data_IF_192906955848
#
_entry.id   IF_192906955848
#
_cell.length_a   1.000
_cell.length_b   1.000
_cell.length_c   1.000
_cell.angle_alpha   90.00
_cell.angle_beta   90.00
_cell.angle_gamma   90.00
#
_symmetry.space_group_name_H-M   'P 1'
#
loop_
_entity.id
_entity.type
_entity.pdbx_description
1 polymer ?
#
# COMPACT_ATOMS: atom_id res chain seq x y z
N UNK A 1 -0.84 0.74 21.65
CA UNK A 1 -2.09 0.77 20.36
C UNK A 1 -2.76 2.28 20.25
N UNK A 2 -2.78 3.13 19.79
CA UNK A 2 -3.27 4.62 20.35
C UNK A 2 -4.20 5.00 18.88
N UNK A 3 -5.14 5.89 19.83
CA UNK A 3 -6.05 6.50 18.45
C UNK A 3 -5.37 7.51 17.79
N UNK A 4 -5.90 8.51 16.63
CA UNK A 4 -5.66 9.31 15.93
C UNK A 4 -6.33 10.44 15.86
N UNK A 5 -6.81 11.69 16.89
CA UNK A 5 -7.88 12.39 16.63
C UNK A 5 -7.88 13.38 14.96
N UNK A 6 -9.23 13.09 14.73
CA UNK A 6 -9.80 13.94 13.66
C UNK A 6 -10.15 15.20 13.91
N UNK A 7 -9.11 16.01 13.13
CA UNK A 7 -9.01 18.08 12.66
C UNK A 7 -9.90 17.97 11.70
N UNK A 8 -10.90 17.88 12.16
CA UNK A 8 -12.36 18.19 10.74
C UNK A 8 -11.95 17.69 9.39
N UNK A 9 -11.61 16.52 8.88
CA UNK A 9 -11.16 15.96 7.40
C UNK A 9 -9.87 15.49 7.51
N UNK A 10 -9.35 15.15 8.87
CA UNK A 10 -8.34 14.53 8.60
C UNK A 10 -7.97 12.81 8.63
N UNK A 11 -9.10 12.05 8.73
CA UNK A 11 -9.16 10.49 8.49
C UNK A 11 -8.30 10.02 7.63
N UNK A 12 -8.35 10.48 6.60
CA UNK A 12 -7.05 9.93 5.37
C UNK A 12 -5.73 9.89 6.37
N UNK A 13 -5.39 10.93 6.81
CA UNK A 13 -4.26 11.03 7.54
C UNK A 13 -4.12 10.15 8.58
N UNK A 14 -5.05 10.06 8.95
CA UNK A 14 -5.26 9.05 10.38
C UNK A 14 -5.60 7.50 9.81
N UNK A 15 -5.55 7.48 8.93
CA UNK A 15 -5.67 5.54 8.43
C UNK A 15 -4.19 5.47 7.75
N UNK A 16 -3.69 6.60 7.35
CA UNK A 16 -2.17 6.04 6.75
C UNK A 16 -1.17 6.14 7.82
N UNK A 17 -1.12 6.55 8.52
CA UNK A 17 -0.64 6.80 10.21
C UNK A 17 -0.22 5.38 10.68
N UNK A 18 -1.99 4.95 10.98
CA UNK A 18 -2.28 3.75 11.83
C UNK A 18 -1.46 2.47 10.67
N UNK A 19 -1.77 2.65 9.46
CA UNK A 19 -0.66 1.84 8.85
C UNK A 19 0.33 1.83 9.19
N UNK A 20 1.20 2.50 8.66
CA UNK A 20 2.96 2.88 8.40
C UNK A 20 3.10 2.80 10.03
N UNK A 21 2.41 2.88 10.89
CA UNK A 21 3.15 2.63 12.39
C UNK A 21 2.62 1.51 12.71
N UNK A 22 2.29 -0.09 11.80
CA UNK A 22 2.16 -1.14 11.99
C UNK A 22 3.29 -2.18 11.77
N UNK A 23 3.87 -1.32 10.90
CA UNK A 23 5.71 -1.84 10.28
C UNK A 23 6.55 -1.76 11.52
N UNK A 24 7.47 -2.70 11.91
CA UNK A 24 8.13 -3.20 12.66
C UNK A 24 9.30 -2.19 12.36
N UNK A 25 9.64 -2.36 11.46
CA UNK A 25 10.93 -1.15 11.48
C UNK A 25 10.66 0.31 11.69
N UNK A 26 9.26 0.78 11.22
CA UNK A 26 8.78 1.85 11.79
C UNK A 26 8.63 2.33 13.02
N UNK A 27 8.15 1.55 13.73
CA UNK A 27 8.05 1.31 15.41
C UNK A 27 9.62 1.65 15.91
N UNK A 28 10.65 0.42 15.45
CA UNK A 28 11.61 0.78 15.84
C UNK A 28 12.09 2.12 15.66
N UNK A 29 12.35 2.64 14.65
CA UNK A 29 13.06 3.79 14.40
C UNK A 29 12.22 4.75 15.25
N UNK A 30 10.81 4.88 15.08
CA UNK A 30 10.72 6.46 16.01
C UNK A 30 10.59 6.07 17.83
N UNK A 31 10.70 5.15 18.46
CA UNK A 31 11.11 4.62 19.44
C UNK A 31 12.12 4.59 20.00
N UNK A 32 13.26 4.32 19.23
CA UNK A 32 14.82 4.36 19.66
C UNK A 32 15.17 5.83 19.22
N UNK A 33 14.29 6.66 18.62
CA UNK A 33 15.34 7.89 18.04
C UNK A 33 15.57 7.99 17.01
N UNK A 34 15.81 6.82 16.29
CA UNK A 34 16.65 6.92 14.81
C UNK A 34 16.30 7.70 13.96
N UNK A 35 15.38 8.78 14.00
CA UNK A 35 14.82 9.70 13.08
C UNK A 35 15.81 10.73 12.57
N UNK A 36 15.62 10.67 11.28
CA UNK A 36 16.63 12.10 11.10
C UNK A 36 15.88 13.46 10.97
N UNK A 37 16.33 14.10 12.30
CA UNK A 37 15.73 15.28 12.62
C UNK A 37 16.07 16.46 11.67
N UNK A 38 16.61 16.41 10.86
CA UNK A 38 17.08 17.56 9.44
C UNK A 38 15.58 17.11 8.10
N UNK A 39 15.33 16.09 8.36
CA UNK A 39 13.98 15.43 7.46
C UNK A 39 12.31 16.44 8.33
N UNK A 40 11.88 17.13 7.82
CA UNK A 40 10.82 17.51 8.26
C UNK A 40 9.46 15.94 8.84
N UNK A 41 9.66 15.77 7.54
CA UNK A 41 8.47 14.53 7.77
C UNK A 41 8.69 13.62 9.00
N UNK A 42 10.25 13.23 8.93
CA UNK A 42 10.29 12.17 9.68
C UNK A 42 10.75 12.63 11.15
N UNK A 43 10.54 13.80 11.21
CA UNK A 43 10.84 14.38 12.99
C UNK A 43 9.27 14.69 12.93
N UNK A 44 8.36 15.25 11.99
CA UNK A 44 6.79 15.01 12.55
C UNK A 44 6.62 13.47 12.85
N UNK A 45 7.26 12.50 12.43
CA UNK A 45 6.40 11.56 12.53
C UNK A 45 7.04 10.67 13.98
N UNK A 46 8.57 11.29 14.55
CA UNK A 46 8.57 10.72 15.38
C UNK A 46 7.95 11.45 16.57
N UNK A 47 7.31 13.03 16.54
CA UNK A 47 6.56 13.53 17.31
C UNK A 47 5.38 13.01 18.16
N UNK A 48 5.01 12.69 16.51
CA UNK A 48 3.70 12.16 16.55
C UNK A 48 3.58 10.39 17.21
N UNK A 49 4.48 9.76 16.83
CA UNK A 49 4.72 8.47 18.10
C UNK A 49 5.04 8.58 18.93
N UNK A 50 5.76 8.95 19.46
CA UNK A 50 6.51 9.50 20.95
C UNK A 50 5.35 9.72 21.66
N UNK A 51 4.38 10.44 21.23
CA UNK A 51 3.60 11.78 21.48
C UNK A 51 2.03 10.33 22.19
N UNK A 52 1.99 9.68 21.50
CA UNK A 52 0.91 8.91 21.06
C UNK A 52 -0.35 9.92 20.46
N UNK A 53 0.04 10.32 19.04
CA UNK A 53 -0.40 11.45 18.65
C UNK A 53 -1.08 12.87 18.87
N UNK A 54 -1.00 12.65 20.24
CA UNK A 54 -0.69 14.08 21.18
C UNK A 54 -0.43 15.85 20.84
N UNK A 55 1.00 15.30 19.93
CA UNK A 55 1.80 16.21 19.67
C UNK A 55 1.86 15.98 18.15
N UNK A 56 2.10 16.90 17.42
CA UNK A 56 2.31 17.02 15.95
C UNK A 56 1.67 17.03 14.93
N UNK A 57 0.03 15.81 15.19
CA UNK A 57 -0.46 15.66 14.51
C UNK A 57 -1.30 16.68 13.48
N UNK A 58 -1.56 17.48 14.24
CA UNK A 58 -2.08 18.97 13.30
C UNK A 58 -0.97 19.35 12.37
N UNK A 59 -0.12 19.98 13.17
CA UNK A 59 0.75 20.50 11.96
C UNK A 59 0.99 19.51 10.86
N UNK A 60 1.02 18.37 11.09
CA UNK A 60 1.64 16.88 9.78
C UNK A 60 0.05 17.16 9.38
N UNK A 61 -0.95 17.26 9.92
CA UNK A 61 -2.24 16.55 8.54
C UNK A 61 -1.87 18.41 7.79
N UNK A 62 -1.88 19.41 8.28
CA UNK A 62 -1.83 20.60 7.70
C UNK A 62 -0.93 20.67 6.23
N UNK A 63 0.47 20.52 6.90
CA UNK A 63 1.39 19.81 5.51
C UNK A 63 1.36 18.93 4.51
N UNK A 64 0.76 17.86 5.25
CA UNK A 64 0.33 17.00 3.87
C UNK A 64 -0.61 17.49 3.13
N UNK A 65 -1.35 18.17 3.48
CA UNK A 65 -2.97 18.36 3.25
C UNK A 65 -2.21 18.94 1.94
N UNK A 66 -1.32 19.84 2.05
CA UNK A 66 -0.97 21.30 1.12
C UNK A 66 -0.39 20.28 0.04
N UNK A 67 0.97 19.77 0.19
CA UNK A 67 1.02 18.43 -0.58
C UNK A 67 0.53 17.65 -1.71
N UNK A 68 -0.55 16.78 -1.07
CA UNK A 68 -0.91 15.56 -1.54
C UNK A 68 -2.07 15.99 -2.11
N UNK A 69 -3.43 17.06 -1.16
CA UNK A 69 -4.68 16.99 -1.67
C UNK A 69 -4.71 17.68 -2.59
N UNK A 70 -5.93 17.66 -3.66
CA UNK A 70 -6.14 18.44 -4.95
C UNK A 70 -6.45 19.72 -4.88
N UNK A 71 -6.17 20.62 -5.10
CA UNK A 71 -7.16 21.63 -4.78
C UNK A 71 -8.95 21.74 -5.12
N UNK A 72 -9.52 22.01 -4.29
CA UNK A 72 -10.87 22.27 -4.44
C UNK A 72 -11.51 21.08 -3.50
N UNK A 73 -10.71 20.03 -3.09
CA UNK A 73 -11.18 18.58 -2.74
C UNK A 73 -11.18 18.53 -0.95
N UNK A 74 -12.03 18.27 -0.51
CA UNK A 74 -12.46 18.16 1.05
C UNK A 74 -11.34 17.13 2.08
N UNK A 75 -11.08 16.16 0.95
CA UNK A 75 -10.61 14.78 2.13
C UNK A 75 -9.60 14.26 0.96
N UNK A 76 -8.43 13.93 1.79
CA UNK A 76 -7.46 13.05 0.57
C UNK A 76 -7.69 11.69 0.71
N UNK A 77 -6.49 11.28 0.53
CA UNK A 77 -6.46 9.31 0.16
C UNK A 77 -5.16 9.58 0.66
N UNK A 78 -5.61 8.25 1.12
CA UNK A 78 -4.37 7.36 2.28
C UNK A 78 -3.33 7.11 1.21
N UNK A 79 -3.92 6.25 0.55
CA UNK A 79 -2.92 5.66 -1.05
C UNK A 79 -1.80 6.69 -1.39
N UNK A 80 -2.46 7.95 -1.34
CA UNK A 80 -1.52 9.42 -2.04
C UNK A 80 -1.02 9.56 -1.05
N UNK A 81 -1.13 9.18 0.23
CA UNK A 81 -0.39 10.06 1.35
C UNK A 81 0.71 8.89 1.51
N UNK A 82 0.58 7.27 1.47
CA UNK A 82 1.80 6.78 2.34
C UNK A 82 2.50 6.90 0.15
N UNK A 83 2.02 7.19 -0.91
CA UNK A 83 3.62 7.48 -1.65
C UNK A 83 3.82 8.16 -1.39
N UNK A 84 3.71 9.28 -1.03
CA UNK A 84 3.93 10.96 -1.00
C UNK A 84 5.20 10.30 0.45
N UNK A 85 4.93 9.56 2.11
CA UNK A 85 5.40 9.27 2.63
C UNK A 85 7.05 8.16 2.25
N UNK A 86 6.89 7.61 1.50
CA UNK A 86 7.61 6.60 0.80
C UNK A 86 8.93 7.90 -0.30
N UNK A 87 8.37 8.69 -0.78
CA UNK A 87 9.45 9.73 -1.60
C UNK A 87 10.01 10.54 -0.82
N UNK A 88 9.47 10.54 0.63
CA UNK A 88 10.14 11.97 1.85
C UNK A 88 10.92 11.33 2.56
N UNK A 89 10.53 9.51 2.55
CA UNK A 89 11.49 9.13 3.64
C UNK A 89 12.29 7.85 3.28
N UNK A 90 13.56 7.77 3.24
CA UNK A 90 14.36 7.06 2.38
C UNK A 90 14.28 5.57 2.72
N UNK A 91 14.24 5.83 4.07
CA UNK A 91 14.25 4.29 4.79
C UNK A 91 12.99 3.66 4.39
N UNK A 92 11.54 4.47 4.25
CA UNK A 92 10.65 3.97 4.17
C UNK A 92 10.35 3.46 2.74
N UNK A 93 10.92 4.05 1.64
CA UNK A 93 11.06 3.90 0.21
C UNK A 93 12.29 2.50 0.30
N UNK A 94 12.93 2.13 0.78
CA UNK A 94 14.21 0.91 0.90
C UNK A 94 13.33 0.09 1.30
N UNK A 95 12.02 0.04 2.11
CA UNK A 95 11.43 -0.96 2.83
C UNK A 95 10.40 -1.64 2.09
N UNK A 96 9.84 -0.62 1.09
CA UNK A 96 9.01 -0.85 0.27
C UNK A 96 9.24 -1.07 -1.57
N UNK A 97 10.26 -0.12 -1.76
CA UNK A 97 10.76 -0.31 -3.25
C UNK A 97 10.61 -1.55 -4.12
N UNK A 98 9.89 -2.15 -5.14
CA UNK A 98 10.52 -2.95 -5.80
C UNK A 98 10.90 -3.03 -7.34
N UNK A 99 11.19 -3.46 -7.92
CA UNK A 99 11.06 -3.84 -9.29
C UNK A 99 10.12 -4.09 -10.14
N UNK A 100 9.31 -3.73 -11.01
CA UNK A 100 8.05 -4.18 -12.41
C UNK A 100 8.98 -3.73 -13.74
N UNK A 101 8.83 -5.00 -14.26
CA UNK A 101 9.64 -5.26 -15.56
C UNK A 101 8.34 -5.54 -16.58
N UNK A 102 7.69 -3.90 -17.69
CA UNK A 102 7.09 -4.54 -18.36
C UNK A 102 7.74 -4.43 -19.77
N UNK A 103 6.98 -5.99 -20.66
CA UNK A 103 7.73 -6.57 -21.67
C UNK A 103 6.68 -6.81 -22.81
N UNK A 104 7.43 -6.48 -23.98
CA UNK A 104 6.95 -6.82 -25.02
C UNK A 104 7.18 -7.63 -26.18
N UNK A 105 7.23 -8.69 -26.82
CA UNK A 105 7.50 -9.57 -27.08
C UNK A 105 6.47 -10.26 -28.18
N UNK A 106 6.48 -10.41 -29.55
CA UNK A 106 6.24 -10.79 -31.07
C UNK A 106 6.31 -12.27 -30.79
N UNK A 107 5.16 -12.53 -31.01
CA UNK A 107 5.00 -13.84 -31.08
C UNK A 107 5.72 -14.66 -32.80
N UNK A 108 5.68 -13.66 -33.29
CA UNK A 108 6.10 -14.05 -35.12
C UNK A 108 7.57 -13.85 -35.40
N UNK A 109 8.34 -13.10 -34.30
CA UNK A 109 9.60 -13.40 -34.74
C UNK A 109 10.32 -12.45 -33.35
N UNK A 110 11.35 -12.63 -33.22
CA UNK A 110 12.65 -12.51 -32.01
C UNK A 110 12.46 -11.30 -31.45
N UNK A 111 11.38 -10.08 -31.90
CA UNK A 111 11.66 -8.72 -31.28
C UNK A 111 10.97 -8.70 -29.70
N UNK A 112 11.74 -8.37 -28.51
CA UNK A 112 11.55 -8.03 -27.51
C UNK A 112 12.05 -6.53 -26.60
N UNK A 113 11.12 -6.19 -25.80
CA UNK A 113 11.52 -5.05 -25.12
C UNK A 113 11.23 -5.28 -23.75
N UNK A 114 12.02 -4.88 -22.88
CA UNK A 114 11.78 -4.81 -21.98
C UNK A 114 11.90 -3.46 -21.05
N UNK A 115 11.40 -3.14 -19.99
CA UNK A 115 11.26 -1.83 -19.55
C UNK A 115 10.92 -2.10 -18.11
N UNK A 116 12.03 -1.47 -17.55
CA UNK A 116 12.02 -1.93 -15.87
C UNK A 116 11.88 -0.39 -14.82
N UNK A 117 10.89 -0.42 -13.86
CA UNK A 117 10.76 0.40 -13.51
C UNK A 117 10.84 0.33 -11.97
N UNK A 118 11.27 1.38 -11.08
CA UNK A 118 11.12 1.13 -9.78
C UNK A 118 10.07 1.46 -8.98
N UNK A 119 9.28 0.53 -8.32
CA UNK A 119 7.93 1.60 -7.67
C UNK A 119 7.81 1.07 -6.19
N UNK A 120 6.71 1.63 -5.60
CA UNK A 120 6.66 1.21 -4.02
C UNK A 120 5.50 0.55 -3.70
N UNK A 121 4.20 0.78 -4.93
CA UNK A 121 2.98 0.21 -4.73
C UNK A 121 2.60 -0.78 -6.19
N UNK A 122 1.77 -1.55 -5.31
CA UNK A 122 1.43 -2.86 -6.89
C UNK A 122 -0.21 -2.70 -6.96
N UNK A 123 -0.88 -1.96 -7.92
CA UNK A 123 -2.05 -1.95 -8.37
C UNK A 123 -2.90 -2.97 -8.60
N UNK A 124 -3.42 -3.42 -8.24
CA UNK A 124 -4.76 -4.36 -8.15
C UNK A 124 -6.37 -4.03 -8.75
N UNK A 125 -6.71 -4.98 -9.31
CA UNK A 125 -8.25 -4.28 -9.74
C UNK A 125 -9.08 -5.70 -9.78
N UNK A 126 -10.15 -5.34 -8.93
CA UNK A 126 -10.86 -6.58 -8.76
C UNK A 126 -12.87 -6.36 -9.83
N UNK A 127 -12.95 -7.59 -10.77
CA UNK A 127 -13.85 -7.34 -11.52
C UNK A 127 -15.45 -7.89 -11.08
N UNK A 128 -15.15 -8.50 -10.11
CA UNK A 128 -16.38 -8.91 -8.75
C UNK A 128 -16.54 -8.76 -7.64
N UNK A 129 -17.08 -9.38 -6.61
CA UNK A 129 -17.36 -9.26 -5.75
C UNK A 129 -16.86 -9.97 -5.01
N UNK A 130 -15.63 -10.13 -4.09
CA UNK A 130 -14.82 -10.80 -3.09
C UNK A 130 -14.69 -12.00 -3.82
N UNK A 131 -13.76 -11.16 -5.03
CA UNK A 131 -12.49 -11.76 -5.70
C UNK A 131 -11.38 -12.34 -5.07
N UNK A 132 -11.01 -13.54 -4.62
CA UNK A 132 -9.80 -13.99 -4.12
C UNK A 132 -8.56 -13.25 -4.53
N UNK A 133 -7.61 -12.72 -3.54
CA UNK A 133 -6.86 -12.00 -4.21
C UNK A 133 -5.52 -12.22 -4.75
N UNK A 134 -5.28 -13.57 -4.86
CA UNK A 134 -4.51 -14.26 -5.73
C UNK A 134 -4.73 -14.22 -7.25
N UNK A 135 -6.48 -14.03 -7.60
CA UNK A 135 -7.11 -13.87 -8.77
C UNK A 135 -6.80 -12.62 -9.53
N UNK A 136 -6.48 -11.73 -8.56
CA UNK A 136 -6.30 -10.00 -8.81
C UNK A 136 -5.09 -9.98 -9.17
N UNK A 137 -4.13 -10.69 -8.33
CA UNK A 137 -2.21 -10.73 -8.53
C UNK A 137 -2.35 -10.90 -9.87
N UNK A 138 -2.54 -12.10 -10.28
CA UNK A 138 -2.70 -13.02 -11.29
C UNK A 138 -3.07 -12.33 -12.88
N UNK A 139 -4.08 -12.02 -12.37
CA UNK A 139 -5.09 -11.35 -13.60
C UNK A 139 -4.41 -10.12 -14.00
N UNK A 140 -3.26 -9.16 -12.78
CA UNK A 140 -2.56 -8.14 -13.28
C UNK A 140 -1.15 -8.87 -13.83
N UNK A 141 -0.40 -9.45 -13.30
CA UNK A 141 0.24 -10.47 -14.33
C UNK A 141 0.57 -11.24 -15.77
N UNK A 142 -0.92 -11.34 -15.72
CA UNK A 142 -0.83 -12.48 -17.07
C UNK A 142 -0.88 -11.39 -18.53
N UNK A 143 -0.53 -12.56 -19.53
CA UNK A 143 -0.02 -11.82 -20.42
C UNK A 143 -1.07 -11.74 -21.79
N UNK A 144 -1.11 -10.63 -22.49
CA UNK A 144 -2.01 -10.98 -23.18
C UNK A 144 -1.89 -9.90 -24.60
N UNK A 145 -2.37 -9.99 -25.92
CA UNK A 145 -1.70 -9.50 -26.96
C UNK A 145 -2.23 -8.46 -27.19
N UNK A 146 -1.53 -7.22 -27.61
CA UNK A 146 -1.85 -5.91 -27.80
C UNK A 146 -2.98 -5.96 -29.54
N UNK A 147 -3.94 -5.65 -29.29
CA UNK A 147 -4.76 -5.63 -30.56
C UNK A 147 -4.16 -4.25 -31.38
N UNK A 148 -4.82 -4.44 -32.33
CA UNK A 148 -4.08 -2.57 -33.44
C UNK A 148 -3.31 -2.92 -32.91
N UNK A 149 -1.73 -3.28 -32.72
CA UNK A 149 -1.00 -3.04 -32.79
C UNK A 149 0.51 -3.72 -33.81
N UNK A 150 1.06 -3.27 -34.22
CA UNK A 150 2.01 -4.05 -35.45
C UNK A 150 3.49 -4.01 -34.78
N UNK A 151 3.82 -5.33 -35.07
CA UNK A 151 5.51 -5.06 -34.41
C UNK A 151 6.53 -4.49 -34.96
N UNK A 152 7.36 -3.75 -34.53
CA UNK A 152 7.74 -2.60 -34.80
C UNK A 152 9.47 -3.57 -35.91
N UNK A 153 9.25 -4.83 -35.45
CA UNK A 153 10.43 -5.49 -36.79
C UNK A 153 10.02 -6.42 -37.59
N UNK A 154 8.96 -6.38 -37.24
CA UNK A 154 8.15 -7.66 -38.53
C UNK A 154 7.18 -7.55 -38.79
N UNK A 155 6.72 -6.01 -38.27
CA UNK A 155 4.96 -5.40 -39.17
C UNK A 155 4.02 -6.48 -39.21
N UNK A 156 4.13 -7.50 -38.07
CA UNK A 156 2.88 -8.07 -37.95
C UNK A 156 1.62 -8.25 -36.66
N UNK A 157 1.07 -8.23 -36.82
CA UNK A 157 0.30 -8.44 -35.25
C UNK A 157 0.80 -9.88 -34.25
N UNK A 158 0.49 -9.68 -33.31
CA UNK A 158 0.72 -10.44 -32.47
C UNK A 158 1.61 -10.59 -31.20
N UNK A 159 2.17 -8.95 -30.50
CA UNK A 159 2.94 -8.42 -29.56
C UNK A 159 1.80 -8.63 -28.45
N UNK A 160 2.80 -9.88 -27.55
CA UNK A 160 2.30 -9.88 -26.25
C UNK A 160 3.03 -8.81 -24.82
N UNK A 161 2.20 -8.23 -24.26
CA UNK A 161 2.46 -7.94 -23.39
C UNK A 161 2.40 -7.96 -22.01
N UNK A 162 2.86 -8.33 -21.16
CA UNK A 162 3.10 -8.53 -19.65
C UNK A 162 3.94 -7.68 -18.61
N UNK A 163 3.14 -7.53 -17.45
CA UNK A 163 4.00 -6.47 -16.31
C UNK A 163 4.29 -8.14 -15.57
N UNK A 164 5.39 -7.71 -14.75
CA UNK A 164 6.32 -9.17 -14.33
C UNK A 164 6.67 -8.17 -12.91
N UNK A 165 6.40 -9.03 -11.56
CA UNK A 165 7.22 -8.09 -10.42
C UNK A 165 8.48 -8.63 -10.34
N UNK A 166 9.52 -7.79 -10.57
CA UNK A 166 11.45 -7.96 -10.95
C UNK A 166 12.05 -8.14 -9.30
N UNK A 167 11.22 -7.90 -8.26
CA UNK A 167 11.87 -8.23 -6.66
C UNK A 167 10.69 -8.00 -5.71
N UNK A 168 11.32 -8.50 -4.69
CA UNK A 168 10.37 -8.53 -3.75
C UNK A 168 10.47 -7.68 -1.99
N UNK A 169 9.83 -6.75 -1.89
CA UNK A 169 10.49 -6.32 -1.23
C UNK A 169 9.86 -6.06 0.32
N UNK A 170 10.32 -5.54 1.66
CA UNK A 170 10.31 -6.52 2.86
C UNK A 170 8.64 -6.11 3.30
N UNK A 171 8.11 -4.72 2.83
CA UNK A 171 6.76 -4.59 2.86
C UNK A 171 6.45 -4.08 1.74
N UNK A 172 5.28 -5.28 1.45
CA UNK A 172 4.32 -5.00 -0.32
C UNK A 172 3.41 -4.38 -0.09
N UNK A 173 2.88 -3.02 -0.59
CA UNK A 173 2.11 -1.96 -0.67
C UNK A 173 1.30 -2.87 -1.54
N UNK A 174 -0.16 -3.32 -2.04
CA UNK A 174 -1.14 -3.01 -2.62
C UNK A 174 -2.33 -1.87 -2.90
N UNK A 175 -2.44 -1.69 -3.76
CA UNK A 175 -3.37 -0.69 -4.22
C UNK A 175 -4.67 -1.21 -4.75
N UNK A 176 -5.76 -1.33 -4.22
CA UNK A 176 -6.76 -1.34 -5.29
C UNK A 176 -7.60 -0.46 -5.66
N UNK A 177 -7.68 -0.14 -7.14
CA UNK A 177 -7.97 1.00 -7.47
C UNK A 177 -8.92 0.71 -8.37
N UNK A 178 -9.85 -0.67 -8.39
CA UNK A 178 -11.33 -0.44 -8.50
C UNK A 178 -12.68 -0.24 -7.39
N UNK A 179 -13.19 0.89 -7.25
CA UNK A 179 -14.42 1.61 -6.54
C UNK A 179 -15.07 0.45 -6.53
N UNK A 180 -15.55 -0.38 -7.73
CA UNK A 180 -17.15 -0.88 -7.24
C UNK A 180 -17.24 -2.66 -7.04
N UNK A 181 -16.07 -3.00 -7.10
CA UNK A 181 -15.77 -4.25 -6.83
C UNK A 181 -14.72 -4.61 -5.16
N UNK A 182 -14.64 -5.61 -4.70
CA UNK A 182 -14.23 -6.43 -3.56
C UNK A 182 -13.03 -7.34 -3.96
N UNK A 183 -12.43 -7.47 -3.09
CA UNK A 183 -11.53 -8.58 -3.11
C UNK A 183 -11.62 -9.53 -1.25
N UNK A 184 -11.27 -10.87 -1.76
CA UNK A 184 -11.21 -11.60 -0.49
C UNK A 184 -10.38 -11.40 -0.08
N UNK A 185 -9.72 -10.77 0.76
CA UNK A 185 -7.88 -11.11 1.09
C UNK A 185 -7.52 -12.22 1.72
N UNK A 186 -6.45 -12.19 1.49
CA UNK A 186 -5.65 -13.83 1.67
C UNK A 186 -4.78 -12.44 3.42
N UNK A 187 -4.55 -13.37 4.01
CA UNK A 187 -3.64 -13.55 5.35
C UNK A 187 -2.67 -13.75 5.68
N UNK A 188 -2.20 -14.58 4.54
CA UNK A 188 -0.55 -14.99 4.39
C UNK A 188 -0.93 -15.38 3.18
N UNK A 189 0.32 -14.58 2.00
CA UNK A 189 0.14 -14.43 0.38
C UNK A 189 1.54 -14.72 -0.03
N UNK A 190 1.61 -16.17 -1.09
CA UNK A 190 3.11 -16.27 -1.42
C UNK A 190 2.87 -15.95 -3.16
N UNK A 191 3.95 -15.15 -3.03
CA UNK A 191 4.25 -14.44 -4.13
C UNK A 191 5.30 -15.57 -4.82
N UNK A 192 5.11 -16.19 -5.94
CA UNK A 192 5.99 -16.39 -6.92
C UNK A 192 6.50 -17.84 -6.23
N UNK A 193 5.30 -18.58 -5.38
CA UNK A 193 5.92 -19.51 -4.98
C UNK A 193 6.98 -19.47 -4.05
N UNK A 194 7.33 -18.13 -3.32
CA UNK A 194 8.69 -18.27 -2.62
C UNK A 194 8.47 -17.30 -1.48
N UNK A 195 8.06 -16.44 -1.68
CA UNK A 195 8.26 -14.98 -1.07
C UNK A 195 6.95 -15.07 -0.45
N UNK A 196 7.00 -15.15 1.00
CA UNK A 196 5.69 -15.16 1.94
C UNK A 196 5.59 -14.03 2.96
N UNK A 197 4.26 -13.72 2.61
CA UNK A 197 3.89 -12.12 3.52
C UNK A 197 2.71 -12.26 4.30
N UNK A 198 2.91 -11.67 5.35
CA UNK A 198 1.48 -11.61 6.17
C UNK A 198 0.73 -10.18 5.83
N UNK A 199 -0.46 -10.18 5.84
CA UNK A 199 -1.35 -9.22 5.99
C UNK A 199 -1.06 -8.42 7.35
N UNK A 200 -0.32 -7.01 7.73
CA UNK A 200 -0.43 -5.67 8.47
C UNK A 200 -1.34 -5.54 9.07
N UNK A 201 -1.81 -4.76 7.59
CA UNK A 201 -2.69 -3.39 8.15
C UNK A 201 -3.64 -3.31 6.21
N UNK A 202 -5.05 -2.97 6.84
CA UNK A 202 -5.59 -2.77 5.69
C UNK A 202 -6.54 -0.93 5.66
N UNK A 203 -6.30 -0.17 4.83
CA UNK A 203 -7.01 1.28 4.90
C UNK A 203 -8.21 0.81 3.96
N UNK A 204 -9.69 1.61 4.47
CA UNK A 204 -10.75 1.39 4.05
C UNK A 204 -11.30 2.67 3.98
N UNK A 205 -12.50 2.78 2.51
CA UNK A 205 -12.99 4.07 2.30
C UNK A 205 -14.38 3.42 1.88
N UNK A 206 -15.04 4.53 2.39
CA UNK A 206 -16.79 4.17 2.15
C UNK A 206 -17.50 5.14 0.97
N UNK A 207 -16.42 6.70 0.52
CA UNK A 207 -16.80 7.45 -0.29
C UNK A 207 -17.12 8.55 0.92
N UNK A 208 -16.78 8.23 2.05
CA UNK A 208 -16.95 10.04 3.33
C UNK A 208 -16.25 9.74 3.74
N UNK A 209 -15.41 8.33 4.41
CA UNK A 209 -14.73 8.48 5.30
C UNK A 209 -13.37 7.04 5.67
N UNK A 210 -12.45 7.22 6.12
CA UNK A 210 -11.35 6.81 5.84
C UNK A 210 -10.68 6.18 7.69
N UNK A 211 -11.00 4.83 7.30
CA UNK A 211 -10.33 3.80 8.27
C UNK A 211 -9.74 2.81 8.29
N UNK A 212 -8.95 1.96 9.07
CA UNK A 212 -8.24 1.13 9.27
C UNK A 212 -7.73 0.18 9.91
N UNK A 213 -7.91 -1.40 9.81
CA UNK A 213 -7.58 -2.45 10.42
C UNK A 213 -6.13 -2.70 10.39
N UNK A 214 -5.29 -3.27 11.91
CA UNK A 214 -3.90 -3.65 11.62
C UNK A 214 -3.48 -4.75 12.64
N UNK A 215 -2.29 -4.98 12.97
CA UNK A 215 -1.82 -5.72 14.24
C UNK A 215 -0.53 -5.61 13.90
N UNK A 216 -0.01 -6.10 15.41
CA UNK A 216 1.64 -5.70 15.24
C UNK A 216 1.93 -7.77 15.11
N UNK A 217 3.10 -7.55 14.57
CA UNK A 217 4.02 -8.59 14.09
C UNK A 217 4.01 -9.29 15.47
N UNK A 218 4.56 -10.81 15.68
CA UNK A 218 3.87 -11.41 14.70
C UNK A 218 2.83 -12.09 14.19
N UNK A 219 2.78 -12.45 13.09
CA UNK A 219 1.31 -12.64 12.81
C UNK A 219 0.32 -13.56 14.11
N UNK A 220 -0.67 -13.63 14.26
CA UNK A 220 -1.23 -13.95 14.98
C UNK A 220 -1.46 -13.20 16.59
N UNK A 221 -1.11 -12.48 16.60
CA UNK A 221 -1.73 -11.62 17.15
C UNK A 221 -3.13 -10.79 16.79
N UNK A 222 -3.62 -9.91 17.33
CA UNK A 222 -4.80 -9.25 17.73
C UNK A 222 -5.22 -8.70 16.74
N UNK A 223 -6.54 -8.12 16.14
CA UNK A 223 -6.36 -7.06 15.32
C UNK A 223 -7.11 -6.31 15.76
N UNK A 224 -6.96 -4.94 15.20
CA UNK A 224 -7.70 -3.94 15.97
C UNK A 224 -8.09 -3.16 14.72
N UNK A 225 -9.37 -2.50 15.16
CA UNK A 225 -9.68 -1.42 14.01
C UNK A 225 -9.18 0.37 14.55
N UNK A 226 -8.76 1.01 13.58
CA UNK A 226 -8.37 2.23 13.91
C UNK A 226 -9.54 3.19 13.24
N UNK A 227 -10.19 3.90 13.92
CA UNK A 227 -11.03 4.58 13.53
C UNK A 227 -11.01 6.13 13.88
N UNK A 228 -10.08 6.76 13.23
CA UNK A 228 -9.63 8.26 13.88
C UNK A 228 -9.03 8.37 15.74
N UNK A 229 -9.82 8.86 16.76
CA UNK A 229 -9.59 8.63 18.09
C UNK A 229 -10.08 7.17 18.46
N UNK A 230 -10.97 6.13 18.07
CA UNK A 230 -11.30 4.86 18.44
C UNK A 230 -9.99 3.94 18.29
N UNK A 231 -9.75 2.99 19.04
CA UNK A 231 -9.19 1.84 18.58
C UNK A 231 -9.81 0.60 19.21
N UNK A 232 -10.75 -0.11 18.60
CA UNK A 232 -11.18 -1.25 19.33
C UNK A 232 -10.52 -2.39 18.75
N UNK A 233 -9.89 -3.97 20.07
CA UNK A 233 -9.63 -4.46 19.86
C UNK A 233 -10.06 -5.36 19.84
N UNK A 234 -10.63 -6.80 18.01
CA UNK A 234 -10.66 -7.90 17.80
C UNK A 234 -9.79 -8.93 18.21
N UNK A 235 -10.46 -10.15 18.51
CA UNK A 235 -9.20 -11.18 18.32
C UNK A 235 -8.65 -11.53 17.00
N UNK A 236 -7.59 -12.73 17.98
CA UNK A 236 -6.60 -12.81 16.84
C UNK A 236 -6.82 -14.02 15.49
N UNK A 237 -8.10 -14.18 15.40
CA UNK A 237 -8.77 -14.70 14.04
C UNK A 237 -9.96 -13.70 13.80
N UNK A 238 -10.17 -13.09 14.35
CA UNK A 238 -11.20 -12.06 13.20
C UNK A 238 -10.82 -11.05 12.87
N UNK A 239 -11.77 -10.40 11.56
CA UNK A 239 -11.13 -9.27 11.23
C UNK A 239 -12.20 -9.16 10.18
N UNK A 240 -13.17 -7.93 11.06
CA UNK A 240 -14.57 -7.75 10.39
C UNK A 240 -14.26 -7.12 9.51
N UNK A 241 -14.44 -7.63 8.23
CA UNK A 241 -14.39 -6.95 7.00
C UNK A 241 -15.34 -6.22 6.08
N UNK A 242 -15.09 -4.44 6.42
CA UNK A 242 -16.44 -3.57 6.10
C UNK A 242 -16.11 -2.79 5.37
N UNK A 243 -16.69 -2.21 4.03
CA UNK A 243 -16.38 -0.74 3.64
C UNK A 243 -15.35 -1.56 2.48
N UNK A 244 -14.86 -0.83 1.47
CA UNK A 244 -14.20 -1.14 0.66
C UNK A 244 -11.99 -0.92 0.45
N UNK A 245 -11.62 -1.66 0.97
CA UNK A 245 -10.58 -2.07 0.76
C UNK A 245 -9.39 -1.10 -0.12
N UNK A 246 -8.88 0.28 0.59
CA UNK A 246 -7.83 0.87 -0.99
C UNK A 246 -6.66 0.29 -0.91
N UNK A 247 -6.13 -0.07 0.57
CA UNK A 247 -4.88 -0.29 0.72
C UNK A 247 -4.66 -1.36 1.74
N UNK A 248 -3.70 -2.56 1.00
CA UNK A 248 -3.17 -3.28 2.21
C UNK A 248 -1.72 -3.77 2.01
N UNK A 249 -1.11 -3.79 3.43
CA UNK A 249 -0.41 -3.79 3.28
C UNK A 249 0.43 -5.32 3.84
N UNK A 250 1.39 -5.83 3.08
CA UNK A 250 1.75 -6.73 4.26
C UNK A 250 3.43 -6.71 4.30
N UNK A 251 3.60 -7.80 5.11
CA UNK A 251 5.06 -7.58 5.42
C UNK A 251 5.83 -8.75 5.24
N UNK A 252 7.38 -9.47 4.42
CA UNK A 252 7.39 -10.31 4.20
C UNK A 252 8.32 -11.02 5.42
N UNK A 253 7.55 -12.33 5.01
CA UNK A 253 8.25 -13.40 6.38
C UNK A 253 9.34 -14.06 6.49
N UNK A 254 9.87 -14.16 5.26
CA UNK A 254 10.99 -15.07 5.29
C UNK A 254 12.04 -13.93 4.28
N UNK A 255 13.68 -14.38 4.39
CA UNK A 255 14.61 -13.59 3.70
C UNK A 255 14.69 -14.19 2.06
#
# INVERSE_FOLDING_TARGET
MFGLRNFSGSCWVNACLQALFRIPEVQERYATNQHDSSNAVDFSLHKIWNSEGKQGLQEFFQSVKTHTMPAGENIGDTHELFVYLCDQLPYLNNLCRFKIADTISCKNCDYREVKEDSVTEFSISSDGIRVPMAECILKTVKPYEIEDWKCEKCDKHGCIKQQLIGSFPKVMMFHMVSEESSIDYASVLSLNNKHKYALLSVSCYNGFHWWGYGRDMPPGKSWYTFDDGVVTXHGPKEFPLSGKMRLLIYYRLNN
#
